data_IF_249118587039
#
_entry.id   IF_249118587039
#
_cell.length_a   1.000
_cell.length_b   1.000
_cell.length_c   1.000
_cell.angle_alpha   90.00
_cell.angle_beta   90.00
_cell.angle_gamma   90.00
#
_symmetry.space_group_name_H-M   'P 1'
#
loop_
_entity.id
_entity.type
_entity.pdbx_description
1 polymer ?
#
# COMPACT_ATOMS: atom_id res chain seq x y z
N UNK A 1 -5.47 0.50 -15.29
CA UNK A 1 -6.07 0.19 -14.44
C UNK A 1 -6.82 -1.28 -14.77
N UNK A 2 -5.54 -2.37 -14.34
CA UNK A 2 -5.95 -3.55 -14.56
C UNK A 2 -7.42 -4.42 -13.57
N UNK A 3 -6.83 -4.36 -12.34
CA UNK A 3 -8.20 -5.35 -11.38
C UNK A 3 -9.32 -3.77 -11.25
N UNK A 4 -10.48 -4.54 -10.97
CA UNK A 4 -11.38 -3.69 -10.35
C UNK A 4 -11.68 -3.22 -8.99
N UNK A 5 -11.91 -2.31 -8.37
CA UNK A 5 -11.97 -2.14 -6.63
C UNK A 5 -12.59 -3.52 -5.99
N UNK A 6 -12.94 -4.56 -6.30
CA UNK A 6 -13.63 -5.21 -5.75
C UNK A 6 -12.91 -6.54 -5.63
N UNK A 7 -12.34 -6.72 -6.50
CA UNK A 7 -11.12 -7.57 -6.47
C UNK A 7 -9.65 -7.29 -5.77
N UNK A 8 -9.78 -5.93 -5.96
CA UNK A 8 -8.47 -5.27 -4.39
C UNK A 8 -8.78 -5.64 -3.48
N UNK A 9 -10.22 -5.45 -3.22
CA UNK A 9 -10.70 -5.33 -1.57
C UNK A 9 -10.08 -6.95 -1.13
N UNK A 10 -10.77 -7.97 -1.78
CA UNK A 10 -10.51 -9.56 -1.50
C UNK A 10 -9.03 -9.44 -2.12
N UNK A 11 -8.16 -9.47 -2.18
CA UNK A 11 -7.05 -9.41 -2.41
C UNK A 11 -6.68 -9.20 -1.09
N UNK A 12 -6.69 -7.80 -0.47
CA UNK A 12 -6.28 -6.82 0.30
C UNK A 12 -6.62 -7.40 1.97
N UNK A 13 -8.27 -8.40 2.06
CA UNK A 13 -8.85 -9.07 2.86
C UNK A 13 -8.25 -10.19 3.03
N UNK A 14 -7.49 -11.02 1.82
CA UNK A 14 -6.60 -12.26 2.18
C UNK A 14 -5.67 -11.26 2.65
N UNK A 15 -4.55 -10.65 2.30
CA UNK A 15 -3.60 -10.18 2.89
C UNK A 15 -3.72 -9.94 4.40
N UNK A 16 -4.57 -8.94 4.83
CA UNK A 16 -4.81 -8.91 6.58
C UNK A 16 -4.75 -10.35 6.96
N UNK A 17 -5.75 -11.29 6.56
CA UNK A 17 -5.97 -12.10 7.29
C UNK A 17 -4.46 -13.53 7.13
N UNK A 18 -3.84 -13.15 6.29
CA UNK A 18 -2.32 -14.18 6.18
C UNK A 18 -1.74 -13.46 6.74
N UNK A 19 -1.33 -12.13 7.00
CA UNK A 19 -0.05 -11.31 8.32
C UNK A 19 -0.60 -11.42 8.96
N UNK A 20 -2.12 -11.75 9.85
CA UNK A 20 -2.66 -11.77 10.91
C UNK A 20 -2.81 -10.31 11.99
N UNK A 21 -2.99 -9.74 11.28
CA UNK A 21 -3.14 -8.47 11.70
C UNK A 21 -4.58 -7.92 11.50
N UNK A 22 -4.97 -8.15 12.87
CA UNK A 22 -6.69 -7.57 13.05
C UNK A 22 -7.28 -6.02 12.55
N UNK A 23 -8.16 -6.07 12.29
CA UNK A 23 -9.16 -4.85 11.60
C UNK A 23 -10.51 -4.81 11.71
N UNK A 24 -11.00 -3.65 11.73
CA UNK A 24 -12.68 -4.20 11.66
C UNK A 24 -13.07 -4.07 10.74
N UNK A 25 -13.83 -5.48 10.48
CA UNK A 25 -14.85 -6.17 9.29
C UNK A 25 -15.70 -5.33 9.15
N UNK A 26 -16.27 -4.66 10.01
CA UNK A 26 -17.76 -4.15 9.85
C UNK A 26 -17.85 -2.67 8.95
N UNK A 27 -16.28 -2.17 8.99
CA UNK A 27 -15.77 -0.61 8.25
C UNK A 27 -16.49 -1.18 6.76
N UNK A 28 -16.74 -0.49 5.69
CA UNK A 28 -16.83 -0.39 4.36
C UNK A 28 -15.13 -0.16 4.01
N UNK A 29 -14.29 -1.09 3.17
CA UNK A 29 -13.02 -0.68 2.72
C UNK A 29 -13.40 0.03 1.50
N UNK A 30 -12.86 0.96 0.93
CA UNK A 30 -12.77 1.68 -0.09
C UNK A 30 -11.87 1.76 -0.77
N UNK A 31 -11.25 1.14 -1.63
CA UNK A 31 -9.43 1.40 -2.33
C UNK A 31 -9.05 2.38 -3.77
N UNK A 32 -8.41 3.08 -2.99
CA UNK A 32 -8.10 4.22 -3.98
C UNK A 32 -6.46 4.09 -5.03
N UNK A 33 -6.99 4.04 -6.14
CA UNK A 33 -6.44 4.27 -7.50
C UNK A 33 -4.96 4.81 -7.35
N UNK A 34 -4.01 5.11 -8.04
CA UNK A 34 -2.98 5.37 -7.81
C UNK A 34 -2.76 5.38 -8.99
N UNK A 35 -2.73 6.27 -10.20
CA UNK A 35 -2.38 6.43 -11.93
C UNK A 35 -0.75 6.98 -11.71
N UNK A 36 -0.04 6.67 -12.34
CA UNK A 36 1.08 6.56 -12.96
C UNK A 36 1.34 8.35 -13.09
N UNK A 37 0.01 9.11 -13.73
CA UNK A 37 0.15 10.09 -13.82
C UNK A 37 0.08 11.33 -12.86
N UNK A 38 -1.08 11.10 -11.76
CA UNK A 38 -0.75 11.30 -10.61
C UNK A 38 0.77 11.09 -9.74
N UNK A 39 1.17 10.54 -9.44
CA UNK A 39 2.06 9.83 -8.81
C UNK A 39 3.52 10.55 -9.97
N UNK A 40 3.55 11.02 -10.87
CA UNK A 40 4.40 12.00 -11.95
C UNK A 40 4.98 13.06 -11.54
N UNK A 41 2.86 13.78 -11.21
CA UNK A 41 2.55 15.08 -10.89
C UNK A 41 3.05 15.44 -9.43
N UNK A 42 2.42 14.44 -8.13
CA UNK A 42 3.39 14.30 -7.26
C UNK A 42 4.69 14.14 -6.85
N UNK A 43 5.63 13.30 -7.64
CA UNK A 43 6.79 13.33 -7.44
C UNK A 43 7.81 14.97 -8.13
N UNK A 44 6.93 15.31 -9.23
CA UNK A 44 7.48 16.91 -9.56
C UNK A 44 7.37 18.04 -8.58
N UNK A 45 6.18 17.83 -7.91
CA UNK A 45 5.93 18.92 -6.80
C UNK A 45 6.94 18.44 -5.46
N UNK A 46 7.74 17.20 -5.62
CA UNK A 46 8.25 16.88 -4.73
C UNK A 46 9.99 17.37 -4.86
N UNK A 47 9.82 17.14 -5.98
CA UNK A 47 11.46 17.79 -6.62
C UNK A 47 11.58 19.40 -6.79
N UNK A 48 10.43 20.11 -7.29
CA UNK A 48 10.24 21.56 -7.65
C UNK A 48 10.62 22.00 -5.98
N UNK A 49 10.02 21.37 -4.81
CA UNK A 49 10.24 22.18 -3.26
C UNK A 49 11.55 21.63 -3.11
N UNK A 50 12.29 20.68 -3.57
CA UNK A 50 13.76 20.19 -2.97
C UNK A 50 13.57 19.44 -1.74
N UNK A 51 12.40 18.59 -1.51
CA UNK A 51 11.87 17.56 -0.96
C UNK A 51 12.54 15.92 -1.30
N UNK A 52 12.71 16.29 -2.78
CA UNK A 52 13.56 14.81 -2.99
C UNK A 52 14.83 14.53 -2.91
N UNK A 53 15.35 13.04 -1.91
CA UNK A 53 16.53 13.00 -1.52
C UNK A 53 17.15 13.45 -2.33
N UNK A 54 18.95 14.25 -1.62
CA UNK A 54 19.59 14.77 -2.81
C UNK A 54 20.51 13.36 -3.70
N UNK A 55 20.52 11.74 -3.18
CA UNK A 55 21.21 10.62 -4.13
C UNK A 55 20.30 10.04 -4.81
N UNK A 56 18.85 10.44 -5.03
CA UNK A 56 18.23 9.84 -5.40
C UNK A 56 17.37 11.47 -7.02
N UNK A 57 18.53 10.93 -7.99
CA UNK A 57 17.93 11.48 -9.18
C UNK A 57 16.49 11.48 -9.81
N UNK A 58 15.64 12.62 -10.01
CA UNK A 58 14.65 12.47 -10.62
C UNK A 58 14.24 11.08 -11.86
N UNK A 59 15.23 11.23 -12.63
CA UNK A 59 14.67 9.90 -13.27
C UNK A 59 14.97 8.79 -13.46
N UNK A 60 15.44 8.93 -11.99
CA UNK A 60 15.42 7.04 -11.19
C UNK A 60 14.03 7.11 -10.78
N UNK A 61 13.74 7.70 -10.09
CA UNK A 61 12.36 8.18 -9.18
C UNK A 61 11.32 7.30 -10.31
N UNK A 62 11.10 8.34 -11.36
CA UNK A 62 10.43 8.08 -12.86
C UNK A 62 10.35 6.35 -13.10
N UNK A 63 11.65 5.95 -13.09
CA UNK A 63 11.42 4.53 -13.57
C UNK A 63 11.18 4.00 -12.59
N UNK A 64 10.71 4.20 -11.73
CA UNK A 64 10.34 3.53 -10.27
C UNK A 64 9.01 3.49 -10.27
N UNK A 65 8.49 4.46 -10.66
CA UNK A 65 6.78 4.85 -10.81
C UNK A 65 5.98 3.35 -11.54
N UNK A 66 4.84 2.65 -10.71
CA UNK A 66 4.16 1.93 -11.12
C UNK A 66 2.69 2.22 -10.59
N UNK A 67 1.43 1.97 -11.45
CA UNK A 67 0.61 1.95 -10.71
C UNK A 67 0.22 1.11 -9.59
N UNK A 68 -0.74 1.23 -8.39
CA UNK A 68 -0.81 0.60 -7.42
C UNK A 68 -2.34 1.21 -6.50
N UNK A 69 -3.02 0.49 -5.98
CA UNK A 69 -3.79 0.80 -5.22
C UNK A 69 -3.28 0.67 -3.92
N UNK A 70 -4.04 1.94 -2.95
CA UNK A 70 -4.13 2.20 -1.82
C UNK A 70 -5.60 1.51 -0.92
N UNK A 71 -5.55 0.65 -0.17
CA UNK A 71 -6.48 0.00 0.46
C UNK A 71 -6.19 0.33 2.40
N UNK A 72 -7.28 1.01 2.41
CA UNK A 72 -7.23 1.84 4.33
C UNK A 72 -8.03 1.04 4.65
N UNK A 73 -7.43 0.42 6.23
CA UNK A 73 -7.97 -0.37 7.23
C UNK A 73 -8.07 0.19 8.57
N UNK A 74 -9.10 0.63 9.34
CA UNK A 74 -8.84 0.85 10.78
C UNK A 74 -8.83 -0.22 11.74
N UNK A 75 -8.15 -0.46 13.04
CA UNK A 75 -7.99 -1.10 13.93
C UNK A 75 -9.09 -1.62 14.45
N UNK A 76 -9.69 -2.77 15.05
CA UNK A 76 -10.40 -3.02 16.14
C UNK A 76 -10.70 -2.16 16.94
N UNK A 77 -11.48 -1.65 17.89
CA UNK A 77 -12.12 -0.32 18.94
C UNK A 77 -10.64 -1.04 19.74
N UNK A 78 -10.88 -2.17 20.69
CA UNK A 78 -9.72 -2.13 21.35
C UNK A 78 -8.00 -2.00 21.22
N UNK A 79 -7.82 -2.79 19.78
CA UNK A 79 -6.72 -2.13 19.52
C UNK A 79 -6.01 -0.82 19.18
N UNK A 80 -7.22 0.24 18.67
CA UNK A 80 -7.31 1.48 18.26
C UNK A 80 -6.45 2.50 19.09
N UNK A 81 -4.91 2.89 18.52
CA UNK A 81 -3.94 3.48 19.21
C UNK A 81 -4.04 5.07 18.11
N UNK A 82 -4.83 6.09 19.14
CA UNK A 82 -4.96 7.11 18.07
C UNK A 82 -5.89 7.31 17.00
N UNK A 83 -5.35 8.31 16.06
CA UNK A 83 -5.72 8.20 14.24
C UNK A 83 -5.34 7.05 13.53
N UNK A 84 -4.65 6.07 14.25
CA UNK A 84 -3.81 4.93 13.11
C UNK A 84 -4.49 4.26 12.57
N UNK A 85 -4.43 4.48 11.65
CA UNK A 85 -5.09 3.02 10.11
C UNK A 85 -3.43 2.30 9.38
N UNK A 86 -4.17 1.20 9.08
CA UNK A 86 -3.68 0.47 8.21
C UNK A 86 -3.20 0.75 6.99
N UNK A 87 -2.40 0.64 6.53
CA UNK A 87 -2.66 1.34 4.27
C UNK A 87 -1.42 -0.13 3.94
N UNK A 88 -2.43 -0.65 3.18
CA UNK A 88 -1.85 -1.63 2.22
C UNK A 88 -1.64 -1.23 0.71
N UNK A 89 -0.69 -1.31 0.20
CA UNK A 89 -0.23 -1.27 -1.27
C UNK A 89 0.11 -2.50 -1.87
N UNK A 90 -1.12 -2.21 -3.27
CA UNK A 90 -1.20 -3.14 -3.91
C UNK A 90 -1.15 -3.51 -5.52
N UNK A 91 -0.15 -4.15 -6.69
CA UNK A 91 0.38 -3.33 -7.28
C UNK A 91 -0.56 -3.46 -8.56
N UNK A 92 -1.55 -2.51 -8.88
CA UNK A 92 -1.99 -3.00 -10.03
C UNK A 92 -1.71 -3.59 -11.76
N UNK A 93 -0.83 -3.82 -11.76
CA UNK A 93 0.15 -4.46 -13.09
C UNK A 93 0.29 -6.01 -12.56
N UNK A 94 -0.20 -7.32 -10.96
CA UNK A 94 0.17 -8.25 -11.01
C UNK A 94 -0.94 -8.32 -9.56
N UNK A 95 -1.90 -7.87 -9.64
CA UNK A 95 -2.50 -7.67 -8.27
C UNK A 95 -2.10 -8.08 -6.76
N UNK A 96 -0.42 -8.21 -6.68
CA UNK A 96 0.30 -8.63 -5.91
C UNK A 96 0.63 -7.30 -4.93
N UNK A 97 0.13 -8.07 -3.53
CA UNK A 97 0.82 -6.63 -2.43
C UNK A 97 2.00 -6.52 -2.02
N UNK A 98 2.62 -5.45 -2.16
CA UNK A 98 3.90 -5.30 -1.84
C UNK A 98 4.24 -4.47 -0.41
N UNK A 99 3.89 -3.56 0.12
CA UNK A 99 3.68 -3.12 1.12
C UNK A 99 2.53 -2.64 2.62
N UNK A 100 2.62 -3.19 3.51
CA UNK A 100 2.10 -2.57 4.47
C UNK A 100 2.65 -1.64 5.32
N UNK A 101 1.57 -0.50 5.91
CA UNK A 101 1.97 0.26 6.81
C UNK A 101 1.03 0.75 7.42
N UNK A 102 1.45 1.32 8.89
CA UNK A 102 0.71 2.14 9.83
C UNK A 102 1.60 3.43 10.43
N UNK A 103 1.03 4.27 11.19
CA UNK A 103 1.68 5.56 11.75
C UNK A 103 2.79 5.24 12.36
N UNK A 104 3.90 4.32 12.42
CA UNK A 104 4.81 3.37 13.42
C UNK A 104 5.51 2.43 12.68
N UNK A 105 4.79 2.30 11.71
CA UNK A 105 5.87 1.04 10.94
C UNK A 105 5.36 0.67 9.63
N UNK A 106 6.20 0.79 8.89
CA UNK A 106 6.21 -0.33 7.48
C UNK A 106 6.78 -1.20 7.49
N UNK A 107 6.19 -2.22 6.33
CA UNK A 107 7.38 -3.55 5.88
C UNK A 107 6.42 -3.71 4.97
N UNK A 108 7.63 -4.59 3.91
CA UNK A 108 7.53 -5.23 2.79
C UNK A 108 6.52 -6.37 2.75
N UNK A 109 5.75 -7.12 1.70
CA UNK A 109 5.07 -7.94 2.16
C UNK A 109 5.78 -8.66 0.60
N UNK A 110 6.01 -10.35 1.01
CA UNK A 110 6.41 -11.17 0.33
C UNK A 110 4.99 -12.46 0.43
N UNK A 111 5.20 -13.41 -0.82
CA UNK A 111 4.49 -14.67 -0.62
C UNK A 111 5.12 -16.10 -0.80
N UNK A 112 5.02 -16.78 -0.13
CA UNK A 112 5.32 -18.09 0.25
C UNK A 112 4.86 -18.57 -1.27
N UNK A 113 5.83 -20.04 -1.18
CA UNK A 113 5.67 -21.04 -2.15
C UNK A 113 3.68 -21.74 -2.01
N UNK A 114 3.35 -21.61 -1.07
CA UNK A 114 2.10 -21.97 -0.53
C UNK A 114 0.91 -20.85 -0.64
N UNK A 115 1.77 -19.65 -1.49
CA UNK A 115 0.51 -18.81 -1.61
C UNK A 115 0.07 -17.45 -0.63
N UNK A 116 0.71 -17.73 0.75
CA UNK A 116 0.40 -17.05 1.75
C UNK A 116 1.42 -15.83 1.89
N UNK A 117 0.47 -14.84 2.08
CA UNK A 117 1.73 -13.57 2.67
C UNK A 117 2.12 -13.17 3.90
N UNK A 118 2.91 -12.64 3.85
CA UNK A 118 3.61 -12.31 5.48
C UNK A 118 4.86 -11.00 5.37
N UNK A 119 4.83 -10.45 6.31
CA UNK A 119 5.75 -9.25 6.45
C UNK A 119 7.35 -9.50 6.76
N UNK A 120 8.06 -8.83 5.97
CA UNK A 120 9.43 -8.92 6.24
C UNK A 120 9.85 -7.29 6.78
N UNK A 121 10.59 -7.31 8.14
CA UNK A 121 11.32 -5.94 8.29
C UNK A 121 12.62 -5.92 7.20
N UNK A 122 12.38 -4.37 7.00
CA UNK A 122 13.52 -3.94 6.29
C UNK A 122 15.19 -4.14 7.35
#
# INVERSE_FOLDING_TARGET
>A
MIYKKQEIVDIAIKTMKDIGWGYNSNLEIEPIFKSIDEQLENLKKIDEAGFLPKEIKYEQAVKNIKPYWIVGFDFEEESKIENNHIFLEISDLNGEPFFIKHKQSGMKIQKNNEGKYFTILE
#
